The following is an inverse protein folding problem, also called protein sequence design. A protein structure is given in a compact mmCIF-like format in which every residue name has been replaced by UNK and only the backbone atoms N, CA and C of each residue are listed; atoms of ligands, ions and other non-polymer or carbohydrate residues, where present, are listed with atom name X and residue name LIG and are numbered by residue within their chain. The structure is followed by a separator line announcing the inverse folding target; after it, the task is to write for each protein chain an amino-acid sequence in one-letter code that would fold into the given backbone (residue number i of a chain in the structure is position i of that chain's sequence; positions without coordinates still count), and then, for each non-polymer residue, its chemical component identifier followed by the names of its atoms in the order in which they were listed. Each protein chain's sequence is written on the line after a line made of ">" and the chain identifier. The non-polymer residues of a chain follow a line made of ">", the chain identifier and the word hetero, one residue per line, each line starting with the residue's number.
data_IF_783603550388
#
_entry.id   IF_783603550388
#
_cell.length_a   1.000
_cell.length_b   1.000
_cell.length_c   1.000
_cell.angle_alpha   90.00
_cell.angle_beta   90.00
_cell.angle_gamma   90.00
#
_symmetry.space_group_name_H-M   'P 1'
#
loop_
_entity.id
_entity.type
_entity.pdbx_description
1 polymer ?
#
# COMPACT_ATOMS: atom_id res chain seq x y z
N UNK A 1 -66.72 -18.51 -11.64
CA UNK A 1 -66.63 -16.82 -11.91
C UNK A 1 -64.83 -17.13 -11.46
N UNK A 2 -64.31 -17.24 -12.85
CA UNK A 2 -62.52 -16.91 -12.29
C UNK A 2 -61.99 -15.16 -12.20
N UNK A 3 -61.58 -14.98 -11.40
CA UNK A 3 -60.75 -13.42 -11.32
C UNK A 3 -59.68 -13.27 -12.25
N UNK A 4 -59.86 -11.98 -12.45
CA UNK A 4 -58.63 -11.44 -13.88
C UNK A 4 -57.56 -11.16 -13.33
N UNK A 5 -57.39 -10.75 -11.60
CA UNK A 5 -56.76 -10.21 -11.31
C UNK A 5 -55.01 -10.74 -11.08
N UNK A 6 -55.18 -12.44 -10.95
CA UNK A 6 -53.83 -12.74 -10.75
C UNK A 6 -53.07 -12.82 -11.90
N UNK A 7 -53.49 -12.59 -13.63
CA UNK A 7 -52.64 -12.62 -14.61
C UNK A 7 -51.59 -11.07 -14.76
N UNK A 8 -52.23 -9.94 -14.07
CA UNK A 8 -51.48 -8.53 -14.36
C UNK A 8 -49.90 -8.60 -13.47
N UNK A 9 -50.38 -9.28 -12.31
CA UNK A 9 -48.80 -9.45 -11.11
C UNK A 9 -47.95 -10.49 -11.57
N UNK A 10 -48.23 -11.31 -12.85
CA UNK A 10 -47.19 -12.18 -13.38
C UNK A 10 -46.64 -11.70 -14.35
N UNK A 11 -46.80 -10.48 -14.88
CA UNK A 11 -46.54 -9.98 -15.87
C UNK A 11 -45.43 -8.37 -15.56
N UNK A 12 -45.74 -8.26 -14.55
CA UNK A 12 -44.98 -7.02 -14.17
C UNK A 12 -43.69 -7.37 -13.35
N UNK A 13 -43.39 -8.91 -13.07
CA UNK A 13 -42.68 -8.99 -12.14
C UNK A 13 -41.25 -9.77 -13.48
N UNK A 14 -41.63 -9.67 -14.46
CA UNK A 14 -40.37 -9.79 -15.62
C UNK A 14 -39.91 -8.85 -16.22
N UNK A 15 -40.12 -7.80 -16.08
CA UNK A 15 -39.59 -6.60 -16.44
C UNK A 15 -38.51 -5.61 -15.90
N UNK A 16 -37.93 -5.87 -14.65
CA UNK A 16 -37.27 -5.20 -14.54
C UNK A 16 -35.48 -6.32 -13.82
N UNK A 17 -35.39 -7.12 -14.87
CA UNK A 17 -33.47 -7.09 -15.21
C UNK A 17 -33.02 -6.58 -16.37
N UNK A 18 -33.34 -4.94 -15.63
CA UNK A 18 -32.30 -4.48 -17.01
C UNK A 18 -30.83 -4.34 -16.18
N UNK A 19 -29.95 -4.67 -17.31
CA UNK A 19 -28.52 -4.49 -16.88
C UNK A 19 -27.97 -3.83 -16.36
N UNK A 20 -27.33 -4.34 -15.12
CA UNK A 20 -26.07 -4.27 -14.39
C UNK A 20 -25.15 -5.32 -13.80
N UNK A 21 -24.79 -6.45 -14.89
CA UNK A 21 -23.20 -6.69 -15.23
C UNK A 21 -22.79 -6.01 -15.89
N UNK A 22 -22.65 -4.58 -14.14
CA UNK A 22 -21.21 -4.00 -14.72
C UNK A 22 -20.13 -5.09 -14.56
N UNK A 23 -19.38 -4.64 -16.06
CA UNK A 23 -17.97 -5.61 -16.01
C UNK A 23 -17.15 -5.41 -15.06
N UNK A 24 -17.40 -6.75 -13.97
CA UNK A 24 -16.14 -6.93 -13.11
C UNK A 24 -15.30 -7.66 -14.38
N UNK A 25 -14.18 -6.54 -14.85
CA UNK A 25 -13.15 -7.06 -15.66
C UNK A 25 -12.39 -7.76 -14.28
N UNK A 26 -12.25 -9.11 -14.36
CA UNK A 26 -11.12 -9.80 -13.21
C UNK A 26 -9.85 -10.19 -13.63
N UNK A 27 -9.43 -8.82 -13.87
CA UNK A 27 -8.43 -8.74 -14.85
C UNK A 27 -7.15 -7.01 -14.57
N UNK A 28 -7.54 -6.68 -13.40
CA UNK A 28 -6.44 -6.06 -12.82
C UNK A 28 -5.53 -7.15 -12.56
N UNK A 29 -4.38 -7.70 -14.11
CA UNK A 29 -3.33 -7.82 -14.30
C UNK A 29 -2.57 -7.78 -12.86
N UNK A 30 -2.32 -8.07 -11.52
CA UNK A 30 -1.07 -7.72 -10.93
C UNK A 30 -0.23 -7.43 -11.48
N UNK A 31 1.16 -6.50 -10.97
CA UNK A 31 2.16 -6.18 -11.86
C UNK A 31 3.29 -7.84 -12.11
N UNK A 32 2.76 -8.45 -12.66
CA UNK A 32 4.07 -9.89 -12.48
C UNK A 32 4.81 -9.90 -13.97
N UNK A 33 4.58 -9.08 -14.62
CA UNK A 33 5.43 -8.15 -15.60
C UNK A 33 6.56 -6.59 -15.45
N UNK A 34 7.30 -7.06 -13.96
CA UNK A 34 8.03 -6.27 -13.36
C UNK A 34 9.24 -5.59 -15.02
N UNK A 35 9.06 -4.73 -15.52
CA UNK A 35 10.20 -4.57 -16.32
C UNK A 35 11.54 -4.92 -15.48
N UNK A 36 12.58 -5.58 -16.21
CA UNK A 36 13.94 -5.94 -15.97
C UNK A 36 14.61 -4.99 -15.55
N UNK A 37 14.78 -3.96 -15.69
CA UNK A 37 15.23 -2.57 -15.36
C UNK A 37 14.97 -2.42 -13.54
N UNK A 38 13.88 -2.82 -12.94
CA UNK A 38 13.48 -2.13 -11.24
C UNK A 38 14.16 -3.39 -10.78
N UNK A 39 14.62 -4.59 -11.25
CA UNK A 39 14.97 -5.39 -10.55
C UNK A 39 16.14 -5.38 -9.16
N UNK A 40 16.54 -4.12 -9.39
CA UNK A 40 17.67 -3.54 -8.51
C UNK A 40 16.79 -2.94 -7.23
N UNK A 41 15.61 -2.60 -7.76
CA UNK A 41 14.80 -2.04 -6.72
C UNK A 41 14.15 -2.74 -5.60
N UNK A 42 14.47 -4.20 -6.04
CA UNK A 42 13.70 -5.48 -5.06
C UNK A 42 14.30 -5.38 -3.45
N UNK A 43 13.22 -5.52 -2.42
CA UNK A 43 13.68 -4.96 -1.23
C UNK A 43 14.24 -3.72 -0.76
N UNK A 44 13.66 -2.60 -1.36
CA UNK A 44 13.80 -1.47 -1.00
C UNK A 44 12.04 -1.52 0.19
N UNK A 45 12.00 -1.87 1.10
CA UNK A 45 10.93 -1.57 2.20
C UNK A 45 10.80 -2.61 3.09
N UNK A 46 10.79 -1.94 4.39
CA UNK A 46 10.63 -2.56 5.29
C UNK A 46 9.73 -2.09 6.30
N UNK A 47 9.19 -2.83 7.18
CA UNK A 47 7.81 -2.80 7.74
C UNK A 47 7.98 -3.44 9.54
N UNK A 48 7.69 -2.14 10.30
CA UNK A 48 7.59 -2.64 12.21
C UNK A 48 6.91 -2.40 12.42
N UNK A 49 6.04 -3.21 13.38
CA UNK A 49 4.99 -3.66 14.28
C UNK A 49 5.46 -3.03 15.56
N UNK A 50 5.74 -2.04 16.13
CA UNK A 50 6.03 -1.95 17.34
C UNK A 50 4.94 -2.48 18.51
N UNK A 51 5.38 -2.23 20.00
CA UNK A 51 5.18 -2.71 21.11
C UNK A 51 4.32 -1.43 21.38
N UNK A 52 2.71 -2.06 21.23
CA UNK A 52 2.10 -1.07 21.51
C UNK A 52 1.32 -0.81 23.01
N UNK A 53 0.54 -0.58 23.31
CA UNK A 53 -0.50 -0.78 24.49
C UNK A 53 -1.39 -1.51 24.55
N UNK A 54 -2.44 -1.75 25.34
CA UNK A 54 -3.42 -3.03 25.48
C UNK A 54 -4.77 -2.51 24.25
N UNK A 55 -4.66 -1.53 23.97
CA UNK A 55 -5.63 -1.21 22.80
C UNK A 55 -5.61 -0.46 21.37
N UNK A 56 -4.18 -0.39 21.26
CA UNK A 56 -3.10 0.36 20.44
C UNK A 56 -2.28 -0.56 19.65
N UNK A 57 -1.94 -0.56 18.67
CA UNK A 57 -0.45 -1.25 17.86
C UNK A 57 0.09 -0.22 17.21
N UNK A 58 1.22 0.08 16.96
CA UNK A 58 1.46 1.60 15.92
C UNK A 58 2.70 0.34 14.76
N UNK A 59 2.60 0.67 14.01
CA UNK A 59 3.32 0.69 12.39
C UNK A 59 3.89 1.53 12.08
N UNK A 60 5.21 1.09 11.83
CA UNK A 60 5.81 1.58 10.73
C UNK A 60 6.76 1.51 9.75
N UNK A 61 6.32 2.06 8.24
CA UNK A 61 6.61 1.30 7.18
C UNK A 61 7.46 2.60 6.06
N UNK A 62 8.93 2.06 5.74
CA UNK A 62 9.77 2.62 4.99
C UNK A 62 9.75 2.01 3.72
N UNK A 63 9.98 3.11 2.66
CA UNK A 63 10.27 2.62 1.30
C UNK A 63 10.91 3.43 0.83
N UNK A 64 11.97 2.96 -0.25
CA UNK A 64 12.21 3.81 -1.40
C UNK A 64 11.89 3.45 -3.09
N UNK A 65 11.04 4.80 -3.69
CA UNK A 65 10.23 4.76 -4.12
C UNK A 65 10.35 5.43 -5.81
N UNK A 66 9.92 5.22 -6.43
CA UNK A 66 10.25 6.05 -8.02
C UNK A 66 9.00 6.80 -8.26
N UNK A 67 7.65 6.50 -7.84
CA UNK A 67 6.92 7.46 -7.46
C UNK A 67 6.58 8.24 -7.16
N UNK A 68 5.37 9.30 -7.57
CA UNK A 68 4.67 10.98 -6.22
C UNK A 68 4.55 9.57 -5.14
N UNK A 69 5.10 10.80 -3.61
CA UNK A 69 4.71 9.94 -2.90
C UNK A 69 2.84 10.01 -1.89
N UNK A 70 2.53 11.21 -2.73
CA UNK A 70 1.03 11.50 -2.40
C UNK A 70 0.18 10.73 -2.68
N UNK A 71 0.50 10.08 -3.97
CA UNK A 71 -0.45 9.13 -4.65
C UNK A 71 -0.68 7.90 -4.09
N UNK A 72 0.92 7.03 -3.54
CA UNK A 72 0.99 6.22 -2.97
C UNK A 72 0.03 6.19 -1.41
N UNK A 73 0.33 7.19 -0.68
CA UNK A 73 0.05 7.64 0.16
C UNK A 73 -1.66 7.19 0.73
N UNK A 74 -2.30 8.08 -0.36
CA UNK A 74 -3.54 8.15 -1.02
C UNK A 74 -3.95 6.59 -0.93
N UNK A 75 -3.36 5.88 -1.70
CA UNK A 75 -3.73 4.29 -2.08
C UNK A 75 -3.68 3.68 -0.79
N UNK A 76 -2.67 3.36 -0.15
CA UNK A 76 -2.30 2.81 1.33
C UNK A 76 -3.66 3.00 2.36
N UNK A 77 -3.51 4.56 2.41
CA UNK A 77 -5.00 4.84 3.67
C UNK A 77 -6.21 4.58 3.14
N UNK A 78 -6.54 4.21 1.85
CA UNK A 78 -7.41 3.53 0.91
C UNK A 78 -7.65 2.25 1.24
N UNK A 79 -7.02 1.17 1.31
CA UNK A 79 -6.48 -0.28 1.26
C UNK A 79 -6.77 -0.32 2.47
N UNK A 80 -5.83 0.17 3.43
CA UNK A 80 -5.79 -0.27 5.07
C UNK A 80 -7.12 -0.51 5.47
N UNK A 81 -7.73 0.79 5.19
CA UNK A 81 -9.43 1.02 5.89
C UNK A 81 -10.30 0.35 5.18
N UNK A 82 -9.99 -0.72 4.03
CA UNK A 82 -11.26 -1.74 3.77
C UNK A 82 -10.65 -2.68 3.98
N UNK A 83 -9.65 -3.31 4.63
CA UNK A 83 -9.24 -4.22 4.45
C UNK A 83 -9.87 -5.20 5.88
N UNK A 84 -9.83 -4.35 7.11
CA UNK A 84 -10.87 -5.01 8.41
C UNK A 84 -11.26 -3.51 9.26
N UNK A 85 -11.81 -3.95 9.78
CA UNK A 85 -12.71 -2.81 10.38
C UNK A 85 -11.80 -2.33 11.78
N UNK A 86 -10.64 -3.13 12.35
CA UNK A 86 -9.77 -2.56 13.54
C UNK A 86 -8.78 -1.95 13.03
N UNK A 87 -8.83 -1.97 11.48
CA UNK A 87 -7.92 -0.67 11.07
C UNK A 87 -8.66 -0.03 10.51
N UNK A 88 -9.81 0.38 10.27
CA UNK A 88 -10.60 1.37 9.39
C UNK A 88 -10.57 2.99 10.26
N UNK A 89 -9.68 2.77 10.96
CA UNK A 89 -9.93 4.05 12.18
C UNK A 89 -8.02 4.39 12.31
N UNK A 90 -7.14 4.39 11.54
CA UNK A 90 -5.81 4.24 11.81
C UNK A 90 -5.83 6.25 12.59
N UNK A 91 -5.29 5.96 13.76
CA UNK A 91 -4.47 7.38 14.49
C UNK A 91 -3.07 7.71 14.44
N UNK A 92 -2.71 9.17 14.75
CA UNK A 92 -1.27 9.30 14.54
C UNK A 92 -0.85 9.12 13.06
N UNK A 93 -1.42 9.89 12.41
CA UNK A 93 -1.32 9.21 10.99
C UNK A 93 -0.11 10.07 9.95
N UNK A 94 1.30 9.60 10.03
CA UNK A 94 2.08 10.32 8.99
C UNK A 94 2.05 9.89 7.91
N UNK A 95 2.26 10.25 6.85
CA UNK A 95 2.74 9.43 5.26
C UNK A 95 3.47 10.96 4.74
N UNK A 96 4.74 10.74 4.64
CA UNK A 96 5.19 11.87 3.63
C UNK A 96 6.99 10.96 3.04
N UNK A 97 7.42 12.25 2.49
CA UNK A 97 8.48 11.72 1.61
C UNK A 97 9.34 12.20 2.74
N UNK A 98 10.36 11.19 3.33
CA UNK A 98 11.72 11.71 3.76
C UNK A 98 12.95 11.18 3.19
N UNK A 99 12.82 11.39 1.84
CA UNK A 99 13.73 11.22 1.11
C UNK A 99 15.20 12.62 1.15
N UNK A 100 16.26 12.37 0.58
CA UNK A 100 17.32 13.00 0.59
C UNK A 100 17.29 13.85 -0.75
N UNK A 101 16.46 15.01 -0.74
CA UNK A 101 16.57 16.23 -2.17
C UNK A 101 17.85 16.77 -3.33
N UNK A 102 18.57 16.36 -2.38
CA UNK A 102 20.07 16.52 -3.08
C UNK A 102 20.56 15.52 -4.01
N UNK A 103 19.88 14.21 -3.57
CA UNK A 103 20.22 13.28 -4.45
C UNK A 103 18.54 12.96 -5.38
N UNK A 104 17.82 13.65 -5.40
CA UNK A 104 16.55 13.17 -5.36
C UNK A 104 15.85 11.75 -5.38
N UNK A 105 16.41 11.31 -4.21
CA UNK A 105 15.48 10.29 -3.51
C UNK A 105 13.75 10.22 -2.87
N UNK A 106 13.03 9.71 -3.64
CA UNK A 106 11.68 9.92 -2.35
C UNK A 106 12.07 8.55 -1.43
N UNK A 107 11.72 8.74 -0.63
CA UNK A 107 11.68 7.64 0.83
C UNK A 107 10.56 7.82 1.38
N UNK A 108 9.81 6.84 1.53
CA UNK A 108 7.78 6.80 1.71
C UNK A 108 8.41 6.64 3.13
N UNK A 109 7.57 7.30 3.72
CA UNK A 109 7.59 7.03 5.86
C UNK A 109 6.19 6.98 5.51
N UNK A 110 5.52 6.01 6.23
CA UNK A 110 4.57 5.48 6.53
C UNK A 110 4.15 4.86 8.13
N UNK A 111 3.14 5.97 8.70
CA UNK A 111 3.27 5.78 10.03
C UNK A 111 1.64 5.93 10.78
N UNK A 112 1.42 4.75 11.97
CA UNK A 112 -0.02 5.26 12.20
C UNK A 112 0.04 4.15 13.16
N UNK A 113 -0.94 4.37 14.15
CA UNK A 113 -1.68 3.55 15.11
C UNK A 113 -2.75 2.78 15.21
N UNK A 114 -2.98 1.67 14.96
CA UNK A 114 -4.43 1.06 14.86
C UNK A 114 -4.97 0.11 16.09
N UNK A 115 -6.30 -0.60 16.08
CA UNK A 115 -6.20 -1.21 17.23
C UNK A 115 -5.33 -2.53 17.17
N UNK A 116 -5.06 -3.32 18.69
CA UNK A 116 -4.66 -4.36 18.97
C UNK A 116 -4.99 -5.77 18.04
N UNK A 117 -6.13 -5.53 17.29
CA UNK A 117 -7.21 -6.75 16.74
C UNK A 117 -6.36 -6.13 14.91
N UNK A 118 -6.04 -5.41 14.69
CA UNK A 118 -5.91 -5.12 13.22
C UNK A 118 -4.54 -6.14 12.99
N UNK A 119 -4.54 -7.26 12.00
CA UNK A 119 -3.48 -8.20 11.74
C UNK A 119 -2.35 -7.16 11.27
N UNK A 120 -1.11 -7.83 11.62
CA UNK A 120 -0.07 -7.10 10.56
C UNK A 120 -0.26 -7.42 8.79
N UNK A 121 -0.73 -8.84 8.83
CA UNK A 121 -1.32 -9.02 7.14
C UNK A 121 -1.84 -8.17 6.43
N UNK A 122 -3.03 -7.09 7.08
CA UNK A 122 -4.03 -5.94 6.95
C UNK A 122 -2.77 -4.96 6.36
N UNK A 123 -1.86 -4.66 7.17
CA UNK A 123 -1.18 -3.59 6.54
C UNK A 123 0.19 -4.26 5.36
N UNK A 124 0.41 -5.48 5.32
CA UNK A 124 1.33 -6.57 4.36
C UNK A 124 0.20 -6.16 3.26
N UNK A 125 -1.45 -6.22 3.15
CA UNK A 125 -2.32 -6.41 2.12
C UNK A 125 -2.07 -5.16 1.40
N UNK A 126 -2.35 -4.08 2.58
CA UNK A 126 -2.66 -2.77 1.88
C UNK A 126 -1.43 -2.24 0.92
N UNK A 127 -0.13 -2.63 1.77
CA UNK A 127 0.84 -2.13 0.48
C UNK A 127 0.95 -3.47 -0.50
N UNK A 128 0.33 -4.37 -0.67
CA UNK A 128 0.15 -5.15 -1.88
C UNK A 128 -0.55 -4.47 -2.83
N UNK A 129 -1.88 -4.18 -2.22
CA UNK A 129 -2.44 -3.50 -3.28
C UNK A 129 -2.05 -1.99 -3.66
N UNK A 130 -1.77 -1.36 -2.80
CA UNK A 130 -1.28 -0.14 -3.64
C UNK A 130 -0.07 0.35 -3.82
N UNK A 131 0.74 -0.90 -4.30
CA UNK A 131 1.78 -1.17 -4.81
C UNK A 131 2.85 -2.32 -5.68
N UNK A 132 1.43 -3.27 -5.80
CA UNK A 132 1.75 -4.40 -6.66
C UNK A 132 3.09 -5.21 -5.91
N UNK A 133 3.88 -4.79 -4.87
CA UNK A 133 5.02 -5.54 -4.18
C UNK A 133 6.21 -5.36 -5.03
N UNK A 134 6.39 -4.38 -6.40
CA UNK A 134 6.67 -3.87 -6.99
C UNK A 134 8.41 -3.23 -6.10
N UNK A 135 8.21 -2.86 -5.05
CA UNK A 135 9.40 -2.37 -4.15
C UNK A 135 9.75 -3.33 -3.06
N UNK A 136 8.71 -4.30 -3.57
CA UNK A 136 9.27 -5.54 -2.16
C UNK A 136 8.11 -6.26 -1.53
N UNK A 137 8.39 -7.21 -0.60
CA UNK A 137 7.26 -7.04 0.23
C UNK A 137 7.55 -6.60 1.43
N UNK A 138 6.53 -5.78 2.28
CA UNK A 138 6.37 -5.31 3.38
C UNK A 138 6.96 -6.31 4.73
N UNK A 139 6.36 -7.32 4.95
CA UNK A 139 6.52 -8.58 6.22
C UNK A 139 6.32 -7.84 7.39
N UNK A 140 5.44 -6.97 7.50
CA UNK A 140 4.98 -6.24 8.55
C UNK A 140 4.80 -7.28 10.17
N UNK A 141 4.61 -8.16 9.54
CA UNK A 141 4.74 -9.57 11.01
C UNK A 141 5.29 -10.62 11.01
N UNK A 142 6.94 -10.32 10.44
CA UNK A 142 7.45 -10.60 10.68
C UNK A 142 9.06 -10.38 11.45
N UNK A 143 8.91 -8.82 12.04
CA UNK A 143 9.41 -8.21 13.53
C UNK A 143 10.70 -8.21 13.00
N UNK A 144 11.47 -8.12 11.96
CA UNK A 144 12.96 -7.79 12.19
C UNK A 144 13.89 -6.79 11.20
N UNK A 145 13.00 -5.91 10.70
CA UNK A 145 13.49 -4.75 10.19
C UNK A 145 13.02 -3.18 11.10
N UNK A 146 14.05 -3.28 11.54
CA UNK A 146 14.28 -1.44 12.04
C UNK A 146 15.27 -0.61 10.72
N UNK A 147 15.35 0.89 10.78
CA UNK A 147 15.68 1.20 10.18
C UNK A 147 17.16 0.92 9.49
N UNK A 148 17.91 0.68 10.11
CA UNK A 148 19.39 0.24 9.92
C UNK A 148 19.02 -1.13 8.90
N UNK A 149 18.49 -1.73 8.37
CA UNK A 149 18.27 -2.96 7.88
C UNK A 149 17.51 -2.98 6.47
N UNK A 150 17.42 -1.25 6.11
CA UNK A 150 17.17 -1.22 4.43
C UNK A 150 18.72 -1.04 4.12
N UNK A 151 18.76 -1.99 3.15
CA UNK A 151 20.30 -2.14 2.36
C UNK A 151 21.03 -0.86 2.42
N UNK A 152 22.22 0.13 2.88
CA UNK A 152 22.86 1.35 1.95
C UNK A 152 22.50 1.23 0.24
N UNK A 153 22.23 1.51 0.35
CA UNK A 153 21.88 1.41 -1.43
C UNK A 153 23.23 0.83 -2.24
N UNK A 154 23.59 0.44 -2.47
CA UNK A 154 24.37 0.05 -3.71
C UNK A 154 24.37 1.09 -4.95
N UNK A 155 24.36 2.40 -4.85
CA UNK A 155 24.92 3.37 -5.44
C UNK A 155 26.11 4.06 -5.25
N UNK A 156 27.73 3.82 -6.17
CA UNK A 156 28.70 4.58 -5.95
C UNK A 156 27.80 5.91 -6.29
N UNK A 157 27.29 6.51 -5.39
CA UNK A 157 27.44 8.03 -5.83
C UNK A 157 29.01 8.11 -5.48
N UNK A 158 29.87 8.20 -6.69
CA UNK A 158 31.18 8.72 -6.63
C UNK A 158 30.98 10.58 -6.02
N UNK A 159 30.86 10.37 -4.86
CA UNK A 159 31.45 11.48 -4.55
C UNK A 159 32.74 12.08 -5.27
N UNK A 160 32.23 12.53 -6.53
CA UNK A 160 33.42 13.36 -6.95
C UNK A 160 33.67 14.57 -5.96
N UNK A 161 35.01 14.14 -5.10
CA UNK A 161 35.80 14.99 -4.47
C UNK A 161 35.82 16.61 -5.06
N UNK A 162 35.74 17.64 -4.43
CA UNK A 162 36.05 18.89 -4.84
C UNK A 162 37.63 18.30 -4.92
N UNK A 163 38.17 18.27 -6.16
CA UNK A 163 39.54 18.83 -6.25
C UNK A 163 39.65 19.34 -5.76
N UNK A 164 40.35 19.92 -4.44
CA UNK A 164 40.56 21.59 -3.33
C UNK A 164 42.00 21.82 -3.60
N UNK A 165 42.01 22.97 -5.37
CA UNK A 165 43.52 23.50 -5.16
C UNK A 165 44.51 22.53 -6.66
N UNK A 166 44.63 23.00 -7.56
CA UNK A 166 45.60 23.44 -8.04
C UNK A 166 45.81 24.75 -7.77
N UNK A 167 46.49 25.83 -6.95
CA UNK A 167 47.55 26.86 -6.88
C UNK A 167 49.03 26.88 -6.45
#
# INVERSE_FOLDING_TARGET
>A
MKSPITSLLLLLLLASTAALVSAIKPGGKGPMNMPRERTHMWQQVACKMGHGNLFVTPYKLTAIVDEEISNICHRLWHNLKRTDIACALPSRTVCEDRGDKSIQEKKLYWSFDVFTSCPAAAVDSAWYESTGNIWGRSRCGGGKYEYADLPELPFPYKKERPTFGEA
#
